data_IF_087270377135
#
_entry.id   IF_087270377135
#
_cell.length_a   1.000
_cell.length_b   1.000
_cell.length_c   1.000
_cell.angle_alpha   90.00
_cell.angle_beta   90.00
_cell.angle_gamma   90.00
#
_symmetry.space_group_name_H-M   'P 1'
#
loop_
_entity.id
_entity.type
_entity.pdbx_description
1 polymer ?
#
# COMPACT_ATOMS: atom_id res chain seq x y z
N UNK A 1 2.52 -18.17 16.61
CA UNK A 1 2.67 -17.14 16.11
C UNK A 1 3.34 -17.76 14.16
N UNK A 2 2.06 -18.37 13.78
CA UNK A 2 3.08 -18.92 12.45
C UNK A 2 3.73 -18.38 11.80
N UNK A 3 4.75 -17.81 10.86
CA UNK A 3 5.23 -17.11 10.20
C UNK A 3 4.31 -17.24 9.11
N UNK A 4 4.11 -15.51 8.50
CA UNK A 4 3.03 -15.90 7.14
C UNK A 4 4.31 -16.45 6.09
N UNK A 5 3.79 -17.21 5.12
CA UNK A 5 4.62 -17.77 4.25
C UNK A 5 4.76 -15.96 3.14
N UNK A 6 6.23 -16.53 2.79
CA UNK A 6 5.91 -15.34 1.35
C UNK A 6 4.91 -14.80 0.47
N UNK A 7 4.17 -15.93 -0.13
CA UNK A 7 2.82 -15.89 -0.66
C UNK A 7 2.25 -15.16 -0.18
N UNK A 8 1.57 -15.29 1.16
CA UNK A 8 0.41 -14.37 1.91
C UNK A 8 1.01 -12.90 2.29
N UNK A 9 2.39 -12.87 2.79
CA UNK A 9 2.99 -11.53 2.74
C UNK A 9 2.48 -10.57 1.38
N UNK A 10 3.22 -11.06 0.02
CA UNK A 10 3.04 -10.42 -0.92
C UNK A 10 1.60 -9.85 -1.25
N UNK A 11 0.53 -10.84 -1.26
CA UNK A 11 -0.67 -11.17 -1.06
C UNK A 11 -1.63 -9.80 -0.41
N UNK A 12 -0.90 -9.73 1.07
CA UNK A 12 -1.03 -9.32 2.35
C UNK A 12 -1.21 -7.34 1.58
N UNK A 13 0.59 -7.16 1.04
CA UNK A 13 0.96 -5.76 0.53
C UNK A 13 0.19 -5.50 -0.48
N UNK A 14 -0.41 -6.44 -1.88
CA UNK A 14 -1.32 -5.91 -2.60
C UNK A 14 -2.80 -5.08 -1.63
N UNK A 15 -3.34 -6.01 -1.01
CA UNK A 15 -4.67 -6.30 -0.24
C UNK A 15 -4.83 -5.06 0.28
N UNK A 16 -4.03 -4.68 1.16
CA UNK A 16 -3.87 -3.69 2.01
C UNK A 16 -3.64 -1.81 0.91
N UNK A 17 -2.63 -1.91 -0.10
CA UNK A 17 -2.36 -1.05 -0.94
C UNK A 17 -3.57 -0.11 -1.49
N UNK A 18 -3.25 1.41 -1.96
CA UNK A 18 -4.35 2.30 -2.38
C UNK A 18 -4.44 1.91 -3.91
N UNK A 19 -3.65 1.62 -4.38
CA UNK A 19 -3.70 1.71 -5.64
C UNK A 19 -2.44 0.02 -6.53
N UNK A 20 -2.24 -0.63 -5.64
CA UNK A 20 -1.71 -1.60 -6.44
C UNK A 20 -0.47 -2.07 -6.47
N UNK A 21 0.67 -2.36 -6.44
CA UNK A 21 2.18 -2.30 -6.61
C UNK A 21 2.89 -2.99 -7.66
N UNK A 22 3.88 -2.53 -8.14
CA UNK A 22 5.00 -2.52 -9.30
C UNK A 22 5.67 -4.21 -8.50
N UNK A 23 6.16 -4.79 -9.99
CA UNK A 23 7.26 -5.70 -9.69
C UNK A 23 8.39 -5.21 -8.13
N UNK A 24 9.28 -4.30 -8.52
CA UNK A 24 10.03 -3.54 -7.72
C UNK A 24 9.74 -3.38 -6.43
N UNK A 25 8.35 -2.88 -6.73
CA UNK A 25 8.02 -2.92 -5.05
C UNK A 25 7.84 -3.63 -4.21
N UNK A 26 7.15 -4.77 -4.62
CA UNK A 26 6.88 -5.70 -4.45
C UNK A 26 7.90 -6.57 -3.54
N UNK A 27 9.38 -6.53 -4.79
CA UNK A 27 10.75 -6.88 -4.34
C UNK A 27 11.05 -6.67 -2.86
N UNK A 28 11.52 -5.13 -2.90
CA UNK A 28 11.82 -4.37 -1.98
C UNK A 28 11.28 -4.74 -0.82
N UNK A 29 9.78 -4.48 -0.01
CA UNK A 29 9.07 -4.24 0.25
C UNK A 29 8.99 -5.70 1.21
N UNK A 30 9.00 -6.64 0.47
CA UNK A 30 8.79 -8.11 0.74
C UNK A 30 10.41 -8.92 1.37
N UNK A 31 11.52 -7.50 0.57
CA UNK A 31 12.53 -8.69 0.79
C UNK A 31 13.05 -9.60 0.44
N UNK A 32 12.48 -10.24 -1.08
CA UNK A 32 13.14 -11.35 -1.38
C UNK A 32 13.36 -11.56 -2.76
N UNK A 33 14.23 -12.03 -3.37
CA UNK A 33 14.17 -12.10 -4.84
C UNK A 33 13.57 -12.02 -5.87
N UNK A 34 13.81 -11.58 -6.94
CA UNK A 34 13.01 -11.26 -8.22
C UNK A 34 12.63 -12.40 -8.30
N UNK A 35 13.16 -13.85 -8.25
CA UNK A 35 12.31 -14.89 -9.35
C UNK A 35 11.47 -15.34 -7.71
N UNK A 36 11.09 -14.71 -6.74
CA UNK A 36 10.18 -15.13 -6.00
C UNK A 36 8.89 -14.23 -6.33
N UNK A 37 9.12 -13.26 -6.40
CA UNK A 37 7.98 -12.27 -6.87
C UNK A 37 7.48 -12.88 -8.69
N UNK A 38 8.83 -12.92 -9.50
CA UNK A 38 7.98 -13.54 -10.30
C UNK A 38 7.40 -15.10 -10.40
N UNK A 39 7.53 -15.78 -9.71
CA UNK A 39 6.78 -17.30 -8.82
C UNK A 39 5.31 -16.92 -8.53
N UNK A 40 5.02 -15.87 -7.91
CA UNK A 40 4.57 -15.15 -7.06
C UNK A 40 3.30 -14.86 -8.11
N UNK A 41 3.94 -13.79 -9.03
CA UNK A 41 3.04 -13.32 -9.68
C UNK A 41 2.41 -13.86 -10.70
N UNK A 42 3.32 -15.31 -11.39
CA UNK A 42 2.85 -16.19 -12.20
C UNK A 42 1.68 -17.51 -12.16
N UNK A 43 2.08 -17.83 -10.49
CA UNK A 43 1.06 -18.10 -9.60
C UNK A 43 -0.46 -18.05 -8.91
N UNK A 44 -0.32 -16.36 -9.10
CA UNK A 44 -1.01 -15.35 -8.76
C UNK A 44 -2.12 -14.86 -10.18
N UNK A 45 -1.54 -15.20 -11.53
CA UNK A 45 -1.98 -14.44 -12.39
C UNK A 45 -3.63 -14.56 -12.72
N UNK A 46 -4.49 -15.11 -12.34
CA UNK A 46 -5.84 -15.28 -12.24
C UNK A 46 -6.79 -14.04 -11.00
N UNK A 47 -6.03 -14.05 -10.08
CA UNK A 47 -6.56 -13.42 -8.99
C UNK A 47 -5.69 -12.22 -9.08
N UNK A 48 -5.10 -11.88 -9.86
CA UNK A 48 -4.50 -10.69 -10.07
C UNK A 48 -4.64 -10.09 -11.58
N UNK A 49 -5.09 -8.29 -11.37
CA UNK A 49 -5.16 -7.54 -13.11
C UNK A 49 -3.97 -6.75 -12.91
N UNK A 50 -3.72 -6.32 -14.01
CA UNK A 50 -2.08 -5.51 -13.94
C UNK A 50 -2.82 -4.24 -14.98
N UNK A 51 -2.77 -2.69 -13.78
CA UNK A 51 -3.20 -1.78 -14.40
C UNK A 51 -2.19 -0.59 -14.11
N UNK A 52 -1.79 0.17 -14.84
CA UNK A 52 -0.74 1.12 -15.20
C UNK A 52 0.57 0.92 -13.99
N UNK A 53 1.09 -0.09 -14.37
CA UNK A 53 2.10 -0.80 -14.00
C UNK A 53 2.02 -1.58 -13.09
N UNK A 54 1.06 -1.62 -12.26
CA UNK A 54 1.29 -2.41 -11.11
C UNK A 54 0.11 -3.50 -10.86
N UNK A 55 0.18 -4.49 -10.20
CA UNK A 55 -0.82 -5.27 -9.90
C UNK A 55 -1.88 -5.28 -8.73
N UNK A 56 -3.15 -5.16 -9.00
CA UNK A 56 -4.63 -5.19 -7.90
C UNK A 56 -4.73 -6.36 -7.99
N UNK A 57 -5.65 -6.38 -6.88
CA UNK A 57 -6.91 -7.52 -6.72
C UNK A 57 -8.19 -6.87 -6.64
N UNK A 58 -9.19 -7.26 -8.14
CA UNK A 58 -10.46 -6.34 -8.35
C UNK A 58 -11.11 -7.23 -7.53
N UNK A 59 -11.18 -8.10 -7.62
CA UNK A 59 -12.63 -9.28 -7.09
C UNK A 59 -13.10 -9.10 -5.64
N UNK A 60 -13.67 -8.62 -5.72
CA UNK A 60 -14.18 -8.29 -3.91
C UNK A 60 -14.25 -9.34 -2.84
N UNK A 61 -14.76 -10.64 -3.57
CA UNK A 61 -14.40 -11.94 -3.06
C UNK A 61 -13.47 -12.61 -2.34
N UNK A 62 -12.16 -11.93 -3.90
CA UNK A 62 -11.05 -12.96 -4.01
C UNK A 62 -10.40 -11.69 -2.37
N UNK A 63 -10.63 -10.49 -2.84
CA UNK A 63 -10.29 -9.83 -1.43
C UNK A 63 -10.26 -10.08 -0.22
N UNK A 64 -11.72 -10.74 0.35
CA UNK A 64 -12.50 -11.14 1.94
C UNK A 64 -11.69 -12.53 1.87
N UNK A 65 -11.65 -13.02 1.02
CA UNK A 65 -11.05 -14.64 1.16
C UNK A 65 -9.09 -14.55 1.77
N UNK A 66 -8.63 -13.35 1.03
CA UNK A 66 -7.42 -13.03 1.74
C UNK A 66 -7.14 -12.36 2.67
N UNK A 67 -8.18 -11.43 3.05
CA UNK A 67 -8.09 -10.97 4.15
C UNK A 67 -8.14 -11.93 5.40
N UNK A 68 -9.52 -12.67 5.77
CA UNK A 68 -9.60 -13.60 5.98
C UNK A 68 -8.36 -14.83 6.60
N UNK A 69 -7.32 -15.16 5.37
CA UNK A 69 -6.67 -15.96 5.40
C UNK A 69 -5.35 -15.27 6.12
N UNK A 70 -5.26 -14.12 5.67
CA UNK A 70 -3.30 -13.50 6.13
C UNK A 70 -3.84 -12.39 6.66
N UNK A 71 -4.69 -11.67 6.51
CA UNK A 71 -4.81 -10.79 7.55
C UNK A 71 -5.83 -10.59 8.71
N UNK A 72 -6.41 -11.40 9.36
CA UNK A 72 -7.99 -11.92 10.07
C UNK A 72 -7.75 -10.45 11.10
N UNK A 73 -6.56 -10.07 11.75
CA UNK A 73 -6.67 -9.05 12.49
C UNK A 73 -6.36 -7.57 12.19
N UNK A 74 -6.87 -6.60 12.70
CA UNK A 74 -6.19 -5.07 12.71
C UNK A 74 -4.63 -5.01 13.05
N UNK A 75 -4.12 -5.96 14.08
CA UNK A 75 -2.71 -5.96 14.11
C UNK A 75 -1.60 -6.16 13.10
N UNK A 76 -2.44 -7.34 11.79
CA UNK A 76 -1.45 -8.39 11.30
C UNK A 76 -1.66 -6.87 9.92
N UNK A 77 -2.62 -6.49 9.33
CA UNK A 77 -2.98 -5.32 8.73
C UNK A 77 -2.39 -3.73 9.19
N UNK A 78 -1.80 -3.78 10.86
CA UNK A 78 -1.41 -2.87 10.70
C UNK A 78 0.09 -2.99 10.35
N UNK A 79 0.77 -4.29 10.88
CA UNK A 79 1.72 -4.76 10.76
C UNK A 79 2.40 -4.85 9.08
N UNK A 80 1.13 -5.13 7.97
CA UNK A 80 1.35 -4.81 6.74
C UNK A 80 1.78 -3.42 6.47
N UNK A 81 1.22 -2.61 6.41
CA UNK A 81 0.92 -1.24 6.45
C UNK A 81 2.06 -0.49 7.09
N UNK A 82 2.78 -1.05 8.15
CA UNK A 82 4.35 -0.19 8.65
C UNK A 82 5.25 -0.85 7.72
N UNK A 83 5.05 -1.49 7.19
CA UNK A 83 5.99 -2.18 6.08
C UNK A 83 5.74 -1.04 5.13
N UNK A 84 4.65 -1.19 4.18
CA UNK A 84 4.35 0.11 3.15
C UNK A 84 4.71 1.61 3.56
N UNK A 85 4.38 1.70 4.70
CA UNK A 85 4.87 3.37 5.60
C UNK A 85 6.41 3.52 5.06
N UNK A 86 7.25 2.47 5.66
CA UNK A 86 8.58 2.09 6.00
C UNK A 86 9.37 2.58 4.58
N UNK A 87 8.51 1.95 3.40
CA UNK A 87 8.79 2.14 2.08
C UNK A 87 9.25 3.36 1.33
N UNK A 88 7.77 4.16 1.36
CA UNK A 88 7.28 5.21 0.33
C UNK A 88 8.12 6.25 1.75
N UNK A 89 7.92 6.12 2.75
CA UNK A 89 8.88 7.27 3.79
C UNK A 89 10.40 7.30 2.89
N UNK A 90 11.33 6.46 2.92
CA UNK A 90 12.23 6.29 2.42
C UNK A 90 12.43 6.67 1.09
N UNK A 91 11.58 6.95 0.00
CA UNK A 91 11.41 7.38 -1.45
C UNK A 91 11.37 9.02 -1.13
N UNK A 92 11.24 9.48 0.24
CA UNK A 92 10.64 10.63 0.11
C UNK A 92 9.92 11.48 -0.82
N UNK A 93 9.07 12.61 -0.78
CA UNK A 93 7.87 13.41 -0.65
C UNK A 93 8.11 13.75 -2.49
N UNK A 94 9.09 13.76 -2.62
CA UNK A 94 8.61 14.66 -4.56
C UNK A 94 8.66 13.02 -5.26
N UNK A 95 8.84 11.64 -4.60
CA UNK A 95 8.17 10.49 -5.53
C UNK A 95 6.71 10.26 -5.60
N UNK A 96 6.13 10.50 -7.05
CA UNK A 96 4.19 9.99 -7.31
C UNK A 96 3.93 9.45 -6.62
N UNK A 97 4.37 8.23 -6.33
CA UNK A 97 3.74 6.69 -6.05
C UNK A 97 3.59 7.36 -4.08
N UNK A 98 4.88 8.07 -3.76
CA UNK A 98 4.76 8.81 -1.96
C UNK A 98 3.71 9.28 -2.03
N UNK A 99 3.21 10.16 -2.66
CA UNK A 99 1.95 11.22 -2.71
C UNK A 99 0.83 10.41 -2.74
N UNK A 100 0.52 9.74 -3.02
CA UNK A 100 -0.50 9.15 -3.30
C UNK A 100 -0.93 7.90 -2.34
N UNK A 101 0.49 7.25 -2.02
CA UNK A 101 0.59 5.64 -0.70
C UNK A 101 0.86 6.67 0.67
N UNK A 102 1.33 7.11 0.92
CA UNK A 102 2.12 7.49 1.56
C UNK A 102 0.71 8.22 2.79
N UNK A 103 0.38 9.67 2.44
CA UNK A 103 -0.66 9.76 3.63
C UNK A 103 -2.06 8.64 3.70
N UNK A 104 -2.42 7.51 2.18
CA UNK A 104 -3.46 6.98 2.28
C UNK A 104 -3.16 5.84 3.46
N UNK A 105 -1.64 5.04 3.86
CA UNK A 105 -1.27 4.20 4.53
C UNK A 105 -1.28 4.93 5.94
N UNK A 106 -1.04 6.13 6.31
CA UNK A 106 -1.10 6.79 7.68
C UNK A 106 -1.98 7.37 8.20
N UNK A 107 -3.11 7.32 6.86
CA UNK A 107 -4.45 7.95 7.37
C UNK A 107 -5.62 6.21 8.20
N UNK A 108 -4.81 5.14 7.53
CA UNK A 108 -5.41 4.14 7.45
C UNK A 108 -4.40 3.02 8.63
N UNK A 109 -3.53 3.81 9.38
CA UNK A 109 -2.85 3.31 10.48
C UNK A 109 -3.11 4.53 11.43
N UNK A 110 -4.32 5.33 11.46
CA UNK A 110 -4.26 6.21 12.59
C UNK A 110 -3.21 6.89 13.41
N UNK A 111 -1.86 7.01 12.05
CA UNK A 111 -0.63 7.45 12.44
C UNK A 111 -0.69 9.01 12.02
N UNK A 112 -1.91 9.83 13.13
CA UNK A 112 -2.24 11.35 12.77
C UNK A 112 -0.89 12.10 12.53
N UNK A 113 0.07 12.51 13.60
CA UNK A 113 1.14 13.41 13.43
C UNK A 113 2.02 12.96 12.14
N UNK A 114 1.97 11.72 11.85
CA UNK A 114 2.73 11.60 10.75
C UNK A 114 1.97 12.01 9.25
N UNK A 115 0.81 11.77 9.31
CA UNK A 115 -0.12 11.89 8.39
C UNK A 115 -0.20 13.39 8.21
N UNK A 116 -0.38 14.81 9.15
CA UNK A 116 -0.36 16.08 9.16
C UNK A 116 1.14 16.62 8.67
N UNK A 117 2.75 16.41 8.66
CA UNK A 117 3.25 16.26 8.24
C UNK A 117 3.23 15.89 7.00
N UNK A 118 2.84 14.58 6.32
CA UNK A 118 2.79 14.18 5.27
C UNK A 118 2.21 15.11 4.76
N UNK A 119 0.71 15.58 4.73
CA UNK A 119 0.05 16.24 3.71
C UNK A 119 0.15 17.77 3.82
N UNK A 120 0.94 18.60 4.94
CA UNK A 120 1.95 19.52 4.90
C UNK A 120 2.89 19.85 4.13
N UNK A 121 3.42 18.74 3.58
CA UNK A 121 4.37 18.82 2.46
C UNK A 121 3.54 19.79 1.26
N UNK A 122 4.64 21.07 0.56
CA UNK A 122 4.21 21.07 -0.27
C UNK A 122 4.03 20.47 -1.97
N UNK A 123 5.08 19.55 -2.03
CA UNK A 123 5.36 18.44 -2.48
C UNK A 123 3.73 17.25 -2.64
N UNK A 124 3.34 16.88 -1.59
CA UNK A 124 2.48 15.82 -1.27
C UNK A 124 1.27 16.80 -1.65
N UNK A 125 1.03 17.64 -0.78
CA UNK A 125 0.31 18.77 -1.27
C UNK A 125 -0.43 19.04 -2.20
N UNK A 126 0.57 19.66 -2.97
CA UNK A 126 0.38 20.46 -4.99
C UNK A 126 0.65 19.20 -5.83
N UNK A 127 0.96 17.93 -5.57
CA UNK A 127 0.47 16.84 -6.20
C UNK A 127 -0.64 16.34 -6.18
N UNK A 128 -1.49 16.26 -4.72
CA UNK A 128 -2.73 15.67 -4.77
C UNK A 128 -3.74 17.08 -5.16
N UNK A 129 -3.48 17.81 -4.84
CA UNK A 129 -4.30 19.26 -5.33
C UNK A 129 -4.62 18.97 -7.20
N UNK A 130 -3.33 18.90 -7.60
CA UNK A 130 -3.26 19.16 -9.01
C UNK A 130 -3.70 18.11 -9.96
N UNK A 131 -3.57 16.49 -9.58
CA UNK A 131 -4.04 15.57 -9.61
C UNK A 131 -5.72 15.28 -9.67
N UNK A 132 -6.27 16.10 -9.02
CA UNK A 132 -7.54 16.07 -8.78
C UNK A 132 -8.15 15.00 -7.72
N UNK A 133 -6.86 15.06 -6.78
CA UNK A 133 -7.08 14.47 -5.61
C UNK A 133 -7.32 15.11 -4.65
N UNK A 134 -8.32 16.29 -4.65
CA UNK A 134 -8.82 17.27 -3.60
C UNK A 134 -9.76 16.93 -2.62
N UNK A 135 -10.38 16.01 -2.97
CA UNK A 135 -11.97 14.95 -2.33
C UNK A 135 -10.95 14.52 -0.68
N UNK A 136 -10.02 13.68 -1.22
CA UNK A 136 -9.20 12.78 -0.79
C UNK A 136 -8.28 13.40 0.26
N UNK A 137 -7.13 14.61 -0.22
CA UNK A 137 -6.81 15.78 0.52
C UNK A 137 -7.55 16.29 1.64
N UNK A 138 -8.90 16.90 1.64
CA UNK A 138 -9.80 17.33 2.41
C UNK A 138 -10.59 15.84 3.48
N UNK A 139 -10.45 14.65 2.83
CA UNK A 139 -10.55 14.14 4.14
C UNK A 139 -9.38 13.51 4.90
N UNK A 140 -8.16 13.49 4.50
CA UNK A 140 -7.08 13.46 5.48
C UNK A 140 -6.98 15.10 6.29
N UNK A 141 -6.99 15.78 5.94
CA UNK A 141 -7.41 17.17 6.84
C UNK A 141 -8.44 17.17 8.18
N UNK A 142 -9.60 16.41 7.54
CA UNK A 142 -10.55 15.88 8.53
C UNK A 142 -9.94 15.23 9.84
N UNK A 143 -9.16 14.10 9.08
CA UNK A 143 -8.48 13.18 10.22
C UNK A 143 -7.36 14.03 11.11
N UNK A 144 -7.06 15.13 10.65
CA UNK A 144 -5.92 15.94 11.45
C UNK A 144 -6.44 16.99 12.30
N UNK A 145 -7.45 17.02 12.37
CA UNK A 145 -8.33 18.50 13.14
C UNK A 145 -8.79 18.36 13.91
#
# INVERSE_FOLDING_TARGET
TGARSVFGELLSLIIVSRAGFGEQELQDMARVDRTVVCKFLWAAREMLSYKTGRYVILHHVIKQAIISKYIPTSAEAGATRAVIIDYFSKKGPNDPRTCIELPFQLEKSARIEELELSIKSLAVFSFLFSNGMEPELVGYWRAVV
#
